data_IF_433144596697
#
_entry.id   IF_433144596697
#
_cell.length_a   1.000
_cell.length_b   1.000
_cell.length_c   1.000
_cell.angle_alpha   90.00
_cell.angle_beta   90.00
_cell.angle_gamma   90.00
#
_symmetry.space_group_name_H-M   'P 1'
#
loop_
_entity.id
_entity.type
_entity.pdbx_description
1 polymer ?
#
# COMPACT_ATOMS: atom_id res chain seq x y z
N UNK A 1 4.83 3.49 -29.77
CA UNK A 1 5.24 2.06 -29.77
C UNK A 1 4.94 1.29 -28.72
N UNK A 2 4.37 -0.08 -28.87
CA UNK A 2 3.97 -1.00 -27.88
C UNK A 2 4.82 -1.44 -27.05
N UNK A 3 4.40 -0.87 -25.56
CA UNK A 3 5.61 -1.27 -24.17
C UNK A 3 5.40 -2.65 -24.34
N UNK A 4 6.63 -3.62 -24.29
CA UNK A 4 7.16 -5.35 -23.79
C UNK A 4 7.13 -5.35 -22.71
N UNK A 5 7.05 -6.43 -21.87
CA UNK A 5 7.28 -6.58 -20.50
C UNK A 5 9.14 -6.56 -20.40
N UNK A 6 9.65 -6.54 -19.66
CA UNK A 6 10.73 -6.47 -19.34
C UNK A 6 11.19 -7.78 -18.18
N UNK A 7 11.58 -8.86 -19.19
CA UNK A 7 11.41 -9.87 -18.10
C UNK A 7 13.32 -9.96 -16.80
N UNK A 8 14.03 -9.37 -17.98
CA UNK A 8 15.02 -9.37 -16.24
C UNK A 8 14.71 -8.22 -15.50
N UNK A 9 14.32 -7.00 -15.33
CA UNK A 9 13.78 -6.41 -14.77
C UNK A 9 12.85 -7.28 -13.19
N UNK A 10 11.87 -7.89 -13.91
CA UNK A 10 11.11 -8.89 -13.44
C UNK A 10 11.73 -9.46 -12.17
N UNK A 11 12.32 -10.25 -12.65
CA UNK A 11 13.20 -11.28 -12.15
C UNK A 11 14.08 -10.66 -11.23
N UNK A 12 14.65 -9.32 -11.24
CA UNK A 12 15.85 -8.36 -10.73
C UNK A 12 15.07 -7.98 -9.16
N UNK A 13 13.45 -7.54 -9.64
CA UNK A 13 12.74 -7.14 -8.12
C UNK A 13 12.12 -8.29 -7.62
N UNK A 14 11.52 -9.48 -8.10
CA UNK A 14 11.40 -10.49 -7.46
C UNK A 14 12.62 -11.13 -6.74
N UNK A 15 13.62 -11.40 -7.41
CA UNK A 15 14.99 -11.80 -6.63
C UNK A 15 15.63 -10.61 -5.41
N UNK A 16 15.37 -9.64 -5.56
CA UNK A 16 15.31 -8.14 -4.45
C UNK A 16 14.58 -8.43 -3.36
N UNK A 17 13.21 -8.86 -4.33
CA UNK A 17 12.53 -8.34 -2.89
C UNK A 17 12.48 -9.55 -1.73
N UNK A 18 12.52 -10.92 -2.26
CA UNK A 18 12.16 -11.95 -1.79
C UNK A 18 14.10 -12.71 -1.33
N UNK A 19 15.02 -12.58 -1.73
CA UNK A 19 16.70 -12.46 -0.77
C UNK A 19 16.40 -11.32 0.34
N UNK A 20 15.84 -10.01 0.24
CA UNK A 20 15.85 -9.07 1.14
C UNK A 20 14.51 -9.86 2.60
N UNK A 21 13.64 -10.32 2.57
CA UNK A 21 12.93 -11.07 3.41
C UNK A 21 13.69 -12.06 3.87
N UNK A 22 14.20 -12.89 3.24
CA UNK A 22 14.99 -13.83 3.19
C UNK A 22 16.10 -13.49 4.44
N UNK A 23 16.92 -12.75 3.83
CA UNK A 23 18.31 -11.78 4.35
C UNK A 23 17.66 -11.22 5.97
N UNK A 24 16.26 -10.61 5.74
CA UNK A 24 15.99 -10.16 7.03
C UNK A 24 15.87 -11.33 8.00
N UNK A 25 15.33 -12.50 7.90
CA UNK A 25 14.59 -13.49 8.79
C UNK A 25 16.05 -14.73 8.51
N UNK A 26 17.49 -14.29 8.44
CA UNK A 26 18.10 -15.37 8.25
C UNK A 26 18.25 -15.87 9.58
N UNK A 27 18.57 -15.56 10.59
CA UNK A 27 18.68 -15.56 12.05
C UNK A 27 17.34 -16.39 12.45
N UNK A 28 16.54 -16.25 12.19
CA UNK A 28 15.41 -17.04 12.72
C UNK A 28 15.06 -18.30 12.07
N UNK A 29 15.55 -18.56 10.74
CA UNK A 29 15.62 -19.64 9.67
C UNK A 29 15.95 -20.75 10.08
N UNK A 30 17.85 -20.21 10.80
CA UNK A 30 18.27 -21.10 11.12
C UNK A 30 18.29 -21.58 12.36
N UNK A 31 17.47 -21.13 13.26
CA UNK A 31 17.13 -21.30 14.77
C UNK A 31 16.00 -22.05 14.87
N UNK A 32 15.40 -22.28 15.97
CA UNK A 32 14.02 -23.38 15.95
C UNK A 32 12.99 -22.81 17.25
N UNK A 33 11.97 -23.57 16.87
CA UNK A 33 10.83 -22.78 17.84
C UNK A 33 9.88 -21.98 17.18
N UNK A 34 9.21 -20.97 17.65
CA UNK A 34 8.46 -20.16 17.18
C UNK A 34 8.85 -19.05 16.49
N UNK A 35 9.94 -18.85 16.63
CA UNK A 35 10.07 -17.63 15.64
C UNK A 35 10.72 -18.16 14.68
N UNK A 36 11.30 -19.61 14.48
CA UNK A 36 11.34 -19.97 12.97
C UNK A 36 9.85 -20.50 12.50
N UNK A 37 9.12 -21.03 12.92
CA UNK A 37 7.46 -20.67 12.57
C UNK A 37 6.69 -19.90 12.14
N UNK A 38 7.23 -18.73 12.36
CA UNK A 38 6.98 -17.70 12.25
C UNK A 38 7.56 -17.29 10.85
N UNK A 39 9.02 -16.92 10.91
CA UNK A 39 9.52 -16.78 9.75
C UNK A 39 9.35 -17.65 8.44
N UNK A 40 9.37 -18.63 8.34
CA UNK A 40 8.64 -19.64 7.32
C UNK A 40 7.43 -19.54 6.97
N UNK A 41 6.40 -19.47 7.99
CA UNK A 41 4.83 -18.81 7.86
C UNK A 41 4.85 -17.41 7.10
N UNK A 42 5.48 -16.61 7.69
CA UNK A 42 5.47 -15.22 6.82
C UNK A 42 6.46 -14.97 5.40
N UNK A 43 7.54 -15.91 5.13
CA UNK A 43 7.61 -16.04 3.75
C UNK A 43 6.56 -16.85 2.81
N UNK A 44 5.58 -17.75 3.16
CA UNK A 44 4.79 -18.37 2.28
C UNK A 44 3.58 -17.50 2.50
N UNK A 45 3.53 -16.63 3.21
CA UNK A 45 2.36 -15.52 3.37
C UNK A 45 2.32 -14.38 2.42
N UNK A 46 3.77 -13.91 2.61
CA UNK A 46 4.52 -12.73 1.62
C UNK A 46 4.24 -13.52 0.24
N UNK A 47 4.42 -14.60 -0.02
CA UNK A 47 4.26 -15.04 -1.58
C UNK A 47 3.04 -14.90 -2.32
N UNK A 48 1.58 -15.43 -1.29
CA UNK A 48 0.51 -15.93 -1.91
C UNK A 48 -0.23 -14.19 -1.30
N UNK A 49 0.31 -13.16 -0.57
CA UNK A 49 -0.18 -11.59 -0.78
C UNK A 49 0.92 -10.83 -1.78
N UNK A 50 1.60 -11.01 -2.35
CA UNK A 50 2.34 -10.15 -3.23
C UNK A 50 1.58 -10.49 -4.86
N UNK A 51 1.14 -12.47 -4.39
CA UNK A 51 0.61 -12.70 -6.13
C UNK A 51 -1.35 -12.12 -5.65
N UNK A 52 -1.76 -12.03 -4.47
CA UNK A 52 -3.09 -11.53 -4.84
C UNK A 52 -2.99 -10.14 -5.17
N UNK A 53 -1.94 -9.35 -4.43
CA UNK A 53 -1.98 -7.81 -4.97
C UNK A 53 -1.99 -7.56 -6.12
N UNK A 54 -0.86 -8.70 -6.80
CA UNK A 54 -0.82 -8.40 -8.50
C UNK A 54 -2.16 -8.54 -8.98
N UNK A 55 -2.52 -9.90 -8.72
CA UNK A 55 -3.89 -10.17 -9.08
C UNK A 55 -4.81 -9.21 -9.43
N UNK A 56 -4.95 -8.26 -8.20
CA UNK A 56 -6.01 -7.16 -8.05
C UNK A 56 -5.40 -5.89 -9.17
N UNK A 57 -4.00 -6.02 -9.43
CA UNK A 57 -3.65 -4.92 -10.45
C UNK A 57 -3.89 -5.14 -11.98
N UNK A 58 -3.57 -6.67 -11.84
CA UNK A 58 -4.02 -7.35 -13.08
C UNK A 58 -5.38 -7.34 -13.92
N UNK A 59 -6.31 -7.85 -13.40
CA UNK A 59 -7.90 -8.41 -13.47
C UNK A 59 -8.92 -7.73 -12.41
N UNK A 60 -9.76 -7.75 -13.32
CA UNK A 60 -11.16 -7.26 -12.57
C UNK A 60 -11.63 -8.31 -12.13
N UNK A 61 -12.53 -7.54 -11.04
CA UNK A 61 -13.21 -8.61 -10.42
C UNK A 61 -14.28 -9.37 -11.62
N UNK A 62 -14.66 -10.90 -11.54
CA UNK A 62 -15.58 -11.90 -12.96
C UNK A 62 -16.32 -10.80 -12.31
N UNK A 63 -17.49 -11.23 -14.04
CA UNK A 63 -18.55 -11.09 -14.00
C UNK A 63 -19.94 -10.71 -12.49
N UNK A 64 -19.69 -12.30 -12.68
CA UNK A 64 -20.63 -12.89 -10.92
C UNK A 64 -20.50 -12.24 -10.07
N UNK A 65 -19.23 -11.86 -9.76
CA UNK A 65 -18.41 -11.37 -8.42
C UNK A 65 -18.79 -10.19 -8.19
N UNK A 66 -19.37 -9.08 -9.46
CA UNK A 66 -19.24 -8.05 -9.59
C UNK A 66 -20.76 -7.71 -8.96
N UNK A 67 -21.23 -8.17 -9.25
CA UNK A 67 -22.90 -8.06 -8.83
C UNK A 67 -23.41 -8.36 -7.78
N UNK A 68 -22.64 -8.79 -6.69
CA UNK A 68 -23.33 -9.32 -5.51
C UNK A 68 -22.95 -7.74 -4.94
N UNK A 69 -23.82 -7.88 -4.45
CA UNK A 69 -23.61 -6.53 -2.93
C UNK A 69 -22.58 -6.81 -1.98
N UNK A 70 -21.82 -5.70 -1.29
CA UNK A 70 -20.47 -5.71 -0.80
C UNK A 70 -19.26 -6.59 -1.72
N UNK A 71 -19.44 -7.20 -2.09
CA UNK A 71 -18.36 -8.17 -2.45
C UNK A 71 -17.88 -7.55 -4.03
N UNK A 72 -18.87 -7.38 -4.75
CA UNK A 72 -18.41 -6.57 -5.96
C UNK A 72 -17.36 -5.12 -6.24
N UNK A 73 -18.29 -4.42 -5.18
CA UNK A 73 -17.79 -2.94 -4.75
C UNK A 73 -16.30 -3.45 -4.31
N UNK A 74 -16.14 -4.16 -3.47
CA UNK A 74 -15.15 -3.73 -2.31
C UNK A 74 -14.60 -5.11 -1.69
N UNK A 75 -14.63 -6.10 -3.06
CA UNK A 75 -13.73 -7.46 -2.64
C UNK A 75 -12.47 -6.95 -2.67
N UNK A 76 -11.93 -6.44 -3.83
CA UNK A 76 -10.50 -6.15 -3.88
C UNK A 76 -9.74 -5.64 -2.11
N UNK A 77 -10.73 -5.04 -1.62
CA UNK A 77 -10.42 -4.44 -0.24
C UNK A 77 -10.41 -5.26 0.95
N UNK A 78 -12.01 -5.64 0.59
CA UNK A 78 -12.25 -6.80 1.87
C UNK A 78 -11.04 -7.86 1.91
N UNK A 79 -10.87 -7.92 0.67
CA UNK A 79 -9.65 -9.49 0.83
C UNK A 79 -8.46 -8.60 1.31
N UNK A 80 -7.73 -7.29 0.63
CA UNK A 80 -6.58 -6.77 1.04
C UNK A 80 -6.65 -6.65 2.91
N UNK A 81 -7.85 -6.55 3.47
CA UNK A 81 -7.90 -6.54 4.80
C UNK A 81 -7.70 -8.06 5.32
N UNK A 82 -8.26 -8.76 4.86
CA UNK A 82 -8.19 -9.89 4.83
C UNK A 82 -6.58 -10.27 5.67
N UNK A 83 -5.93 -10.38 4.60
CA UNK A 83 -4.68 -10.18 4.52
C UNK A 83 -3.83 -9.33 5.81
N UNK A 84 -4.15 -8.05 5.90
CA UNK A 84 -3.47 -7.11 6.78
C UNK A 84 -4.54 -8.03 8.41
N UNK A 85 -5.74 -8.31 8.48
CA UNK A 85 -5.83 -9.23 9.62
C UNK A 85 -5.61 -10.43 10.39
N UNK A 86 -4.70 -11.05 9.33
CA UNK A 86 -4.48 -12.36 9.55
C UNK A 86 -3.05 -11.65 9.86
N UNK A 87 -1.76 -10.91 9.50
CA UNK A 87 -0.36 -10.29 9.94
C UNK A 87 -0.87 -9.86 11.17
N UNK A 88 -1.92 -9.02 11.23
CA UNK A 88 -1.92 -8.41 12.67
C UNK A 88 -2.20 -9.19 13.69
N UNK A 89 -3.12 -10.29 13.53
CA UNK A 89 -3.83 -11.42 14.60
C UNK A 89 -2.42 -12.18 14.45
N UNK A 90 -1.90 -12.18 13.46
CA UNK A 90 -0.49 -13.05 13.99
C UNK A 90 0.90 -12.96 14.99
N UNK A 91 0.90 -11.42 14.50
CA UNK A 91 1.64 -10.35 15.16
C UNK A 91 1.46 -9.87 16.41
N UNK A 92 0.23 -10.14 16.68
CA UNK A 92 -0.44 -10.00 18.06
C UNK A 92 0.62 -10.00 18.96
N UNK A 93 0.24 -9.22 20.62
CA UNK A 93 1.13 -9.26 21.64
C UNK A 93 1.70 -10.67 21.93
N UNK A 94 2.48 -10.89 22.48
CA UNK A 94 2.79 -12.08 22.99
C UNK A 94 1.98 -13.05 24.29
N UNK A 95 1.46 -11.79 24.95
CA UNK A 95 0.55 -11.68 26.24
C UNK A 95 -1.11 -12.42 26.01
N UNK A 96 -1.55 -12.29 24.41
CA UNK A 96 -2.51 -12.97 23.61
C UNK A 96 -1.90 -13.99 23.16
N UNK A 97 -1.11 -14.43 22.99
CA UNK A 97 -0.20 -15.77 22.26
C UNK A 97 0.14 -14.96 21.18
N UNK A 98 0.48 -14.51 20.45
CA UNK A 98 1.27 -13.99 19.12
C UNK A 98 2.55 -14.06 18.82
N UNK A 99 2.92 -13.14 18.21
CA UNK A 99 4.27 -12.86 18.07
C UNK A 99 4.99 -12.09 17.70
N UNK A 100 5.16 -10.84 18.83
CA UNK A 100 4.92 -9.63 18.52
C UNK A 100 6.14 -9.03 18.16
N UNK A 101 7.31 -9.98 18.31
CA UNK A 101 8.88 -9.76 17.58
C UNK A 101 8.28 -9.82 15.87
N UNK A 102 7.56 -10.52 15.35
CA UNK A 102 7.45 -10.48 13.97
C UNK A 102 6.63 -8.78 13.40
N UNK A 103 6.03 -8.15 14.12
CA UNK A 103 5.55 -7.16 13.69
C UNK A 103 6.13 -5.97 13.12
N UNK A 104 7.65 -6.08 12.70
CA UNK A 104 8.33 -5.76 11.99
C UNK A 104 8.02 -6.12 10.20
N UNK A 105 8.85 -8.06 10.55
CA UNK A 105 8.48 -8.39 9.11
C UNK A 105 7.68 -8.44 8.76
N UNK A 106 6.20 -8.87 9.51
CA UNK A 106 4.97 -8.96 8.57
C UNK A 106 4.44 -7.38 7.92
N UNK A 107 4.18 -6.62 9.04
CA UNK A 107 3.80 -5.43 8.49
C UNK A 107 4.48 -4.61 7.70
N UNK A 108 5.78 -4.33 7.71
CA UNK A 108 6.80 -3.41 7.03
C UNK A 108 7.27 -4.50 5.66
N UNK A 109 7.72 -5.38 6.18
CA UNK A 109 8.72 -6.33 4.66
C UNK A 109 7.62 -6.60 4.05
N UNK A 110 6.62 -7.99 4.75
CA UNK A 110 5.56 -8.31 3.69
C UNK A 110 4.32 -7.29 3.32
N UNK A 111 3.52 -6.79 4.38
CA UNK A 111 2.25 -6.03 3.90
C UNK A 111 2.85 -4.50 3.21
N UNK A 112 3.47 -4.24 3.46
CA UNK A 112 4.08 -2.34 2.92
C UNK A 112 4.81 -2.44 1.78
N UNK A 113 6.17 -3.31 2.06
CA UNK A 113 7.35 -3.40 0.98
C UNK A 113 6.66 -4.48 0.10
N UNK A 114 6.05 -5.30 -0.01
CA UNK A 114 5.15 -6.70 -0.55
C UNK A 114 3.82 -5.94 -1.69
N UNK A 115 3.29 -4.98 -1.10
CA UNK A 115 2.71 -4.05 -2.11
C UNK A 115 3.21 -3.26 -2.58
N UNK A 116 4.33 -3.08 -2.41
CA UNK A 116 5.21 -1.72 -3.28
C UNK A 116 6.28 -2.74 -4.83
N UNK A 117 6.44 -3.71 -4.13
CA UNK A 117 6.75 -5.08 -5.29
C UNK A 117 5.95 -5.18 -6.03
N UNK A 118 4.95 -5.67 -5.59
CA UNK A 118 3.47 -6.62 -6.10
C UNK A 118 3.58 -5.02 -7.10
N UNK A 119 3.17 -3.93 -6.90
CA UNK A 119 3.42 -2.78 -7.97
C UNK A 119 4.26 -2.92 -8.70
N UNK A 120 5.68 -2.81 -8.57
CA UNK A 120 6.99 -2.71 -9.52
C UNK A 120 6.45 -3.73 -10.46
N UNK A 121 6.51 -4.77 -10.02
CA UNK A 121 6.49 -6.24 -10.95
C UNK A 121 5.13 -5.99 -11.99
N UNK A 122 3.78 -5.46 -11.71
CA UNK A 122 2.99 -5.45 -12.38
C UNK A 122 3.13 -4.14 -13.70
N UNK A 123 4.22 -3.41 -13.00
CA UNK A 123 4.64 -2.05 -13.96
C UNK A 123 5.93 -2.77 -14.90
N UNK A 124 6.48 -3.66 -14.56
CA UNK A 124 7.54 -4.06 -15.37
C UNK A 124 6.74 -5.18 -16.48
N UNK A 125 5.53 -6.19 -15.85
CA UNK A 125 5.06 -7.26 -16.63
C UNK A 125 3.84 -5.98 -17.63
N UNK A 126 3.88 -4.79 -17.80
CA UNK A 126 2.87 -4.28 -19.12
C UNK A 126 3.19 -4.25 -20.13
N UNK A 127 2.18 -4.37 -20.76
CA UNK A 127 2.10 -5.12 -22.17
C UNK A 127 0.81 -3.81 -22.58
N UNK A 128 0.97 -2.98 -23.95
CA UNK A 128 0.41 -1.95 -24.04
C UNK A 128 1.02 -1.17 -25.01
N UNK A 129 -0.34 -0.05 -25.71
CA UNK A 129 -0.15 1.15 -26.48
C UNK A 129 0.41 2.45 -25.52
N UNK A 130 0.04 2.90 -24.13
CA UNK A 130 0.03 3.75 -23.36
C UNK A 130 1.08 4.27 -23.55
N UNK A 131 1.33 5.73 -23.06
CA UNK A 131 2.73 6.06 -22.90
C UNK A 131 3.69 6.09 -22.02
N UNK A 132 3.05 5.20 -20.51
CA UNK A 132 3.85 4.82 -19.81
C UNK A 132 3.36 3.29 -19.18
N UNK A 133 4.86 2.86 -18.51
CA UNK A 133 4.36 1.42 -17.66
C UNK A 133 3.03 1.61 -16.68
N UNK A 134 3.48 2.56 -15.99
CA UNK A 134 2.61 3.06 -15.11
C UNK A 134 1.22 3.16 -15.17
N UNK A 135 0.47 2.46 -16.53
CA UNK A 135 -0.52 2.38 -16.77
C UNK A 135 -1.16 1.25 -16.60
N UNK A 136 -0.17 0.26 -15.76
CA UNK A 136 -0.46 -0.99 -15.28
C UNK A 136 -1.48 -0.76 -14.14
N UNK A 137 -1.29 0.17 -13.35
CA UNK A 137 -1.78 0.40 -12.07
C UNK A 137 -3.22 1.43 -12.09
N UNK A 138 -3.35 2.02 -13.49
CA UNK A 138 -4.38 2.70 -14.02
C UNK A 138 -5.85 2.20 -13.30
N UNK A 139 -5.91 0.44 -12.54
CA UNK A 139 -7.21 0.03 -11.85
C UNK A 139 -7.35 0.79 -10.39
N UNK A 140 -6.01 1.09 -9.83
CA UNK A 140 -5.97 1.26 -8.49
C UNK A 140 -5.99 2.66 -8.66
N UNK A 141 -5.08 3.59 -9.40
CA UNK A 141 -5.23 5.24 -9.38
C UNK A 141 -6.71 6.18 -9.79
N UNK A 142 -6.95 5.34 -10.52
CA UNK A 142 -8.40 5.97 -11.53
C UNK A 142 -9.61 5.46 -10.42
N UNK A 143 -9.56 5.37 -9.26
CA UNK A 143 -10.65 5.31 -8.46
C UNK A 143 -10.44 6.69 -7.78
N UNK A 144 -9.24 6.84 -7.29
CA UNK A 144 -9.12 8.37 -6.67
C UNK A 144 -9.68 9.91 -7.18
N UNK A 145 -10.79 10.25 -6.77
CA UNK A 145 -11.09 11.70 -7.33
C UNK A 145 -9.93 12.75 -7.74
N UNK A 146 -9.72 13.07 -8.63
CA UNK A 146 -9.09 14.04 -9.50
C UNK A 146 -9.80 15.56 -9.71
N UNK A 147 -9.52 16.27 -9.40
CA UNK A 147 -9.54 17.58 -9.77
C UNK A 147 -9.62 18.27 -11.19
N UNK A 148 -11.09 18.20 -11.93
CA UNK A 148 -10.81 18.20 -13.54
C UNK A 148 -10.77 20.09 -13.99
N UNK A 149 -9.69 20.11 -14.50
CA UNK A 149 -10.01 21.39 -15.06
C UNK A 149 -11.19 22.36 -15.54
N UNK A 150 -11.88 22.98 -15.50
CA UNK A 150 -12.94 24.06 -15.52
C UNK A 150 -12.78 23.47 -16.74
N UNK A 151 -13.87 23.49 -17.72
CA UNK A 151 -13.85 24.15 -19.46
C UNK A 151 -14.20 25.98 -19.89
N UNK A 152 -14.69 26.08 -18.74
CA UNK A 152 -15.00 27.70 -18.83
C UNK A 152 -14.00 28.53 -18.09
N UNK A 153 -13.28 29.42 -19.21
CA UNK A 153 -12.48 30.54 -18.40
C UNK A 153 -12.81 30.90 -17.00
N UNK A 154 -11.94 30.66 -16.06
CA UNK A 154 -12.36 31.16 -14.67
C UNK A 154 -11.76 32.44 -14.39
N UNK A 155 -12.35 33.49 -13.87
CA UNK A 155 -12.33 34.82 -14.21
C UNK A 155 -11.36 35.12 -12.72
N UNK A 156 -10.71 36.31 -12.86
CA UNK A 156 -9.14 36.39 -11.90
C UNK A 156 -9.81 36.87 -10.51
N UNK A 157 -11.08 37.36 -10.09
CA UNK A 157 -11.48 37.11 -8.83
C UNK A 157 -12.21 35.90 -8.29
N UNK A 158 -12.50 35.03 -9.18
CA UNK A 158 -12.81 33.62 -8.94
C UNK A 158 -11.48 32.85 -8.07
N UNK A 159 -10.66 33.34 -8.83
CA UNK A 159 -9.14 32.74 -8.61
C UNK A 159 -8.49 32.79 -7.05
N UNK A 160 -8.70 33.98 -6.98
CA UNK A 160 -8.64 34.81 -5.78
C UNK A 160 -9.26 34.23 -4.91
N UNK A 161 -10.69 34.55 -5.05
CA UNK A 161 -11.40 33.85 -3.88
C UNK A 161 -11.10 32.58 -3.63
N UNK A 162 -11.21 31.64 -4.35
CA UNK A 162 -10.80 30.18 -4.01
C UNK A 162 -9.32 29.93 -3.18
N UNK A 163 -8.76 30.91 -3.67
CA UNK A 163 -7.06 30.71 -2.90
C UNK A 163 -7.50 31.39 -0.99
N UNK A 164 -8.59 32.49 -0.89
CA UNK A 164 -8.92 32.88 -0.10
C UNK A 164 -9.34 31.65 1.09
N UNK A 165 -10.58 30.99 0.23
CA UNK A 165 -10.81 30.39 0.81
C UNK A 165 -10.26 28.91 1.64
N UNK A 166 -9.50 28.32 0.62
CA UNK A 166 -8.05 27.71 0.87
C UNK A 166 -7.22 27.83 2.19
N UNK A 167 -7.03 29.39 2.09
CA UNK A 167 -6.40 29.73 3.40
C UNK A 167 -7.18 29.65 4.52
N UNK A 168 -8.71 29.87 4.54
CA UNK A 168 -9.04 30.09 5.62
C UNK A 168 -9.36 28.91 6.26
N UNK A 169 -9.38 27.91 5.86
CA UNK A 169 -9.56 26.13 5.81
C UNK A 169 -8.34 25.87 6.45
N UNK A 170 -7.45 26.37 5.79
CA UNK A 170 -5.56 25.68 6.51
C UNK A 170 -5.65 26.38 7.53
N UNK A 171 -5.58 27.83 7.86
CA UNK A 171 -5.51 28.33 9.10
C UNK A 171 -6.54 27.81 10.44
N UNK A 172 -7.73 27.33 9.84
CA UNK A 172 -8.68 26.95 11.05
C UNK A 172 -8.38 25.53 11.22
N UNK A 173 -7.55 24.74 10.54
CA UNK A 173 -7.46 23.12 10.46
C UNK A 173 -5.92 23.73 11.38
N UNK A 174 -5.33 24.52 11.46
CA UNK A 174 -3.76 24.72 12.73
C UNK A 174 -4.81 24.77 13.65
N UNK A 175 -5.67 25.38 13.87
CA UNK A 175 -5.67 25.47 15.24
C UNK A 175 -7.07 24.43 16.14
N UNK A 176 -7.07 23.00 14.89
CA UNK A 176 -7.45 21.74 15.69
C UNK A 176 -6.34 20.95 16.35
N UNK A 177 -5.99 20.82 17.52
CA UNK A 177 -5.48 19.63 17.82
C UNK A 177 -5.70 18.12 17.38
N UNK A 178 -4.63 17.36 17.25
CA UNK A 178 -4.90 15.90 17.12
C UNK A 178 -4.57 15.50 17.98
N UNK A 179 -5.91 14.61 18.36
CA UNK A 179 -7.01 13.76 19.06
C UNK A 179 -5.52 12.78 19.61
N UNK A 180 -5.80 12.79 21.04
CA UNK A 180 -5.02 11.18 21.47
C UNK A 180 -3.39 11.96 21.66
N UNK A 181 -3.05 12.65 21.06
CA UNK A 181 -1.65 13.33 21.32
C UNK A 181 -1.24 14.40 23.07
N UNK A 182 -0.62 14.01 23.88
CA UNK A 182 -0.75 14.92 25.16
C UNK A 182 -0.18 16.25 24.85
N UNK A 183 0.18 17.70 25.40
CA UNK A 183 0.66 18.37 25.01
C UNK A 183 2.52 18.43 25.09
N UNK A 184 3.12 17.50 25.70
CA UNK A 184 4.41 17.30 25.21
C UNK A 184 4.70 16.73 23.84
N UNK A 185 4.04 16.03 23.17
CA UNK A 185 4.36 15.58 21.85
C UNK A 185 3.96 17.03 21.01
N UNK A 186 3.61 17.61 20.86
CA UNK A 186 3.42 18.93 19.83
C UNK A 186 4.95 19.52 19.91
N UNK A 187 5.89 19.42 20.76
CA UNK A 187 7.09 19.95 21.03
C UNK A 187 8.08 18.83 19.98
N UNK A 188 7.87 17.55 19.74
CA UNK A 188 8.40 16.61 18.42
C UNK A 188 8.32 17.16 17.37
N UNK A 189 7.83 18.27 16.64
CA UNK A 189 7.59 19.13 15.48
C UNK A 189 8.44 20.35 15.65
N UNK A 190 8.61 20.68 16.73
CA UNK A 190 9.52 21.98 16.87
C UNK A 190 10.40 22.31 16.16
N UNK A 191 11.67 21.43 15.30
CA UNK A 191 12.25 21.23 14.31
C UNK A 191 12.46 20.90 12.84
N UNK A 192 10.72 21.08 12.61
CA UNK A 192 10.34 21.07 11.15
C UNK A 192 9.50 22.97 10.94
N UNK A 193 10.04 23.28 11.88
CA UNK A 193 9.41 25.28 11.84
C UNK A 193 10.51 25.90 12.23
N UNK A 194 11.28 25.22 12.44
CA UNK A 194 13.00 26.61 12.28
C UNK A 194 13.54 26.79 11.26
#
# INVERSE_FOLDING_TARGET
>A
MKHKPIPWAIALTGVLYYALLIYWQSDELSGSGQARDAAVFGLVFSVIYVAYCMLCFQRDLPPGLKDMPFVGRYGKLTGWLVFGSIAVYYVRPSAWGGYDEGVGFFLVGILLLGFAAAAILTCFMWSGDQSSRLYALSRFVDVYPTITKPERHVRFNEKMWTTTFVLIIYFGMTNVMLFGLSGQALDLFSGFRS
#
